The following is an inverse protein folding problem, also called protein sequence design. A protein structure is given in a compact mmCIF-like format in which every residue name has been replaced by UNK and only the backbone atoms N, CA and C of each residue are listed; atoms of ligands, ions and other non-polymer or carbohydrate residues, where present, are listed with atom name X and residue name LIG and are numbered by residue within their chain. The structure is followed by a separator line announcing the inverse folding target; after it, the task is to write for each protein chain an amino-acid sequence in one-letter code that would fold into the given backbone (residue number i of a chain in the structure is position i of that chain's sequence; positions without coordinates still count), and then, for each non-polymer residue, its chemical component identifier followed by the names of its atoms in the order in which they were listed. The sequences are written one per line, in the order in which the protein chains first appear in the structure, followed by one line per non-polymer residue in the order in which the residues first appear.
data_IF_920470034274
#
_entry.id   IF_920470034274
#
_cell.length_a   1.000
_cell.length_b   1.000
_cell.length_c   1.000
_cell.angle_alpha   90.00
_cell.angle_beta   90.00
_cell.angle_gamma   90.00
#
_symmetry.space_group_name_H-M   'P 1'
#
loop_
_entity.id
_entity.type
_entity.pdbx_description
1 polymer ?
#
# COMPACT_ATOMS: atom_id res chain seq x y z
N UNK A 1 33.32 -19.41 15.04
CA UNK A 1 32.05 -19.21 14.61
C UNK A 1 31.38 -19.22 13.44
N UNK A 2 32.78 -18.61 12.35
CA UNK A 2 32.56 -19.49 11.34
C UNK A 2 32.68 -20.54 10.39
N UNK A 3 33.27 -21.51 10.98
CA UNK A 3 33.27 -22.94 10.98
C UNK A 3 31.83 -23.68 11.01
N UNK A 4 31.36 -23.62 12.57
CA UNK A 4 29.84 -23.94 12.32
C UNK A 4 29.01 -23.19 11.60
N UNK A 5 28.90 -21.94 11.76
CA UNK A 5 27.79 -21.28 10.50
C UNK A 5 28.19 -22.24 9.41
N UNK A 6 29.01 -22.27 8.80
CA UNK A 6 28.90 -22.84 7.31
C UNK A 6 28.78 -24.61 7.37
N UNK A 7 29.03 -25.03 8.15
CA UNK A 7 28.68 -26.63 8.42
C UNK A 7 27.06 -26.48 8.51
N UNK A 8 26.39 -26.03 9.20
CA UNK A 8 25.06 -25.34 9.76
C UNK A 8 24.43 -25.29 8.23
N UNK A 9 25.44 -24.12 7.02
CA UNK A 9 24.88 -24.06 6.26
C UNK A 9 24.70 -25.09 4.83
N UNK A 10 25.37 -25.94 5.00
CA UNK A 10 25.76 -27.44 4.08
C UNK A 10 24.75 -27.94 4.74
N UNK A 11 24.60 -28.07 5.88
CA UNK A 11 23.59 -29.40 6.32
C UNK A 11 21.75 -28.45 6.14
N UNK A 12 21.83 -27.32 6.25
CA UNK A 12 20.59 -26.86 5.45
C UNK A 12 19.78 -27.17 4.23
N UNK A 13 21.23 -27.01 3.39
CA UNK A 13 21.30 -27.32 1.49
C UNK A 13 20.83 -28.55 1.37
N UNK A 14 21.41 -29.34 2.42
CA UNK A 14 20.54 -30.76 2.20
C UNK A 14 19.23 -30.78 2.16
N UNK A 15 18.63 -30.23 3.03
CA UNK A 15 17.38 -30.19 3.55
C UNK A 15 16.12 -29.51 2.10
N UNK A 16 16.85 -28.34 1.93
CA UNK A 16 16.23 -26.95 1.33
C UNK A 16 16.40 -27.77 -0.49
N UNK A 17 17.06 -28.27 -0.76
CA UNK A 17 17.11 -28.60 -2.33
C UNK A 17 16.09 -28.07 -3.34
N UNK A 18 16.44 -27.43 -4.25
CA UNK A 18 15.77 -27.01 -5.76
C UNK A 18 14.75 -26.14 -4.82
N UNK A 19 14.28 -25.79 -3.54
CA UNK A 19 13.51 -24.60 -2.77
C UNK A 19 14.21 -23.19 -3.20
N UNK A 20 13.22 -22.19 -3.88
CA UNK A 20 13.16 -21.12 -3.88
C UNK A 20 12.33 -20.13 -2.68
N UNK A 21 12.64 -19.48 -2.05
CA UNK A 21 12.31 -18.57 -0.61
C UNK A 21 12.32 -17.12 -1.14
N UNK A 22 11.03 -16.64 -0.41
CA UNK A 22 10.83 -15.04 -0.25
C UNK A 22 11.08 -15.07 1.24
N UNK A 23 11.75 -14.11 1.81
CA UNK A 23 11.09 -13.61 2.85
C UNK A 23 10.53 -11.99 3.43
N UNK A 24 9.23 -11.75 3.84
CA UNK A 24 8.24 -11.33 3.94
C UNK A 24 8.03 -10.73 5.60
N UNK A 25 8.43 -9.72 5.82
CA UNK A 25 8.55 -8.59 6.89
C UNK A 25 6.60 -8.20 6.88
N UNK A 26 5.78 -8.74 7.85
CA UNK A 26 4.48 -8.34 7.80
C UNK A 26 4.25 -6.83 8.93
N UNK A 27 4.78 -6.72 8.71
CA UNK A 27 5.12 -5.11 9.96
C UNK A 27 4.06 -4.06 9.30
N UNK A 28 3.41 -4.00 8.07
CA UNK A 28 3.28 -3.03 7.45
C UNK A 28 2.47 -3.97 5.66
N UNK A 29 0.73 -3.51 5.45
CA UNK A 29 0.54 -3.84 4.42
C UNK A 29 0.94 -4.00 3.26
N UNK A 30 1.99 -2.73 3.03
CA UNK A 30 2.48 -2.53 1.83
C UNK A 30 3.23 -3.82 1.55
N UNK A 31 3.56 -4.68 2.64
CA UNK A 31 4.10 -6.07 2.17
C UNK A 31 3.75 -6.93 1.60
N UNK A 32 2.45 -6.72 1.43
CA UNK A 32 1.24 -7.53 0.62
C UNK A 32 1.72 -7.25 -1.28
N UNK A 33 2.46 -6.38 -1.12
CA UNK A 33 2.34 -6.08 -2.51
C UNK A 33 3.01 -7.23 -2.93
N UNK A 34 4.57 -7.31 -2.55
CA UNK A 34 5.64 -8.34 -2.71
C UNK A 34 4.75 -10.02 -3.20
N UNK A 35 3.72 -10.12 -2.58
CA UNK A 35 3.19 -11.66 -1.99
C UNK A 35 2.09 -11.90 -3.31
N UNK A 36 1.57 -10.10 -4.11
CA UNK A 36 0.88 -10.17 -5.26
C UNK A 36 1.62 -10.46 -6.38
N UNK A 37 2.93 -9.71 -6.29
CA UNK A 37 4.17 -9.97 -7.56
C UNK A 37 4.41 -11.66 -7.57
N UNK A 38 4.69 -11.87 -6.18
CA UNK A 38 5.34 -13.27 -5.89
C UNK A 38 3.87 -14.34 -6.94
N UNK A 39 2.82 -14.26 -6.64
CA UNK A 39 1.78 -14.64 -7.36
C UNK A 39 1.68 -14.70 -8.83
N UNK A 40 1.62 -13.65 -9.14
CA UNK A 40 1.66 -12.70 -10.68
C UNK A 40 2.79 -13.84 -11.31
N UNK A 41 3.88 -14.27 -11.26
CA UNK A 41 5.30 -14.85 -11.33
C UNK A 41 5.61 -16.17 -11.32
N UNK A 42 4.04 -16.73 -11.36
CA UNK A 42 4.15 -18.27 -11.32
C UNK A 42 4.98 -18.78 -10.47
N UNK A 43 6.19 -18.41 -9.84
CA UNK A 43 7.13 -19.29 -9.58
C UNK A 43 6.92 -19.53 -8.45
N UNK A 44 7.38 -21.10 -8.13
CA UNK A 44 7.30 -22.06 -6.50
C UNK A 44 8.25 -21.30 -5.87
N UNK A 45 7.78 -20.25 -5.41
CA UNK A 45 8.35 -19.62 -3.79
C UNK A 45 7.61 -20.50 -2.98
N UNK A 46 8.42 -20.69 -1.92
CA UNK A 46 8.85 -21.22 -0.57
C UNK A 46 8.25 -19.07 0.54
N UNK A 47 7.49 -19.06 1.12
CA UNK A 47 7.04 -18.00 1.69
C UNK A 47 7.73 -17.86 3.19
N UNK A 48 8.68 -16.78 3.84
CA UNK A 48 8.52 -16.94 5.15
C UNK A 48 8.91 -16.06 5.62
N UNK A 49 7.60 -16.30 6.64
CA UNK A 49 7.30 -14.89 7.96
C UNK A 49 7.90 -14.36 9.05
N UNK A 50 8.52 -13.60 9.10
CA UNK A 50 9.05 -13.52 10.59
C UNK A 50 8.61 -12.85 11.93
N UNK A 51 8.84 -14.78 12.31
CA UNK A 51 8.22 -14.95 13.70
C UNK A 51 7.12 -13.75 14.61
N UNK A 52 8.79 -12.67 14.60
CA UNK A 52 8.34 -11.84 15.53
C UNK A 52 7.00 -11.07 15.67
N UNK A 53 6.49 -11.07 14.19
CA UNK A 53 5.46 -10.49 14.06
C UNK A 53 4.01 -11.21 14.29
N UNK A 54 4.34 -12.72 14.17
CA UNK A 54 3.14 -13.60 13.98
C UNK A 54 2.78 -13.45 15.85
N UNK A 55 3.60 -13.18 16.55
CA UNK A 55 3.48 -13.46 18.46
C UNK A 55 3.38 -11.92 18.62
N UNK A 56 3.42 -11.20 18.37
CA UNK A 56 3.27 -9.94 19.08
C UNK A 56 1.86 -9.48 19.03
N UNK A 57 1.73 -9.47 20.07
CA UNK A 57 -0.18 -9.42 21.36
C UNK A 57 -0.54 -8.24 20.03
N UNK A 58 -0.10 -7.01 20.49
CA UNK A 58 -0.98 -5.68 19.75
C UNK A 58 0.01 -4.95 18.73
N UNK A 59 -0.44 -5.61 17.61
CA UNK A 59 0.24 -5.32 16.27
C UNK A 59 -0.88 -4.80 15.93
N UNK A 60 -1.20 -3.35 15.10
CA UNK A 60 -2.26 -3.30 14.54
C UNK A 60 -1.54 -3.65 12.82
N UNK A 61 -1.48 -4.42 12.45
CA UNK A 61 -0.87 -5.31 11.16
C UNK A 61 -2.08 -6.54 11.14
N UNK A 62 -2.59 -6.34 10.22
CA UNK A 62 -4.15 -7.49 9.91
C UNK A 62 -3.10 -8.60 8.99
N UNK A 63 -2.47 -9.37 10.49
CA UNK A 63 -1.92 -10.95 10.45
C UNK A 63 -2.72 -12.31 9.21
N UNK A 64 -4.63 -11.73 9.31
CA UNK A 64 -4.60 -12.60 9.01
C UNK A 64 -4.84 -12.75 7.18
N UNK A 65 -4.55 -11.24 6.51
CA UNK A 65 -4.21 -11.18 5.36
C UNK A 65 -3.06 -12.45 4.75
N UNK A 66 -1.92 -11.71 5.74
CA UNK A 66 -0.69 -12.42 5.69
C UNK A 66 -0.62 -14.14 5.76
N UNK A 67 -1.59 -14.60 6.32
CA UNK A 67 -1.65 -16.24 6.41
C UNK A 67 -2.23 -16.88 5.52
N UNK A 68 -3.55 -15.89 4.75
CA UNK A 68 -4.13 -16.53 4.13
C UNK A 68 -3.37 -16.12 2.90
N UNK A 69 -2.56 -15.17 2.67
CA UNK A 69 -1.76 -15.16 1.18
C UNK A 69 -0.36 -16.17 1.60
N UNK A 70 -0.10 -16.32 2.60
CA UNK A 70 1.24 -17.47 2.73
C UNK A 70 0.23 -18.73 2.12
N UNK A 71 -1.06 -18.84 3.24
CA UNK A 71 -1.37 -20.59 2.87
C UNK A 71 -1.78 -20.60 1.12
N UNK A 72 -2.20 -19.70 0.18
CA UNK A 72 -2.46 -19.39 -1.10
C UNK A 72 -1.00 -19.74 -1.58
N UNK A 73 -0.14 -19.47 -1.95
CA UNK A 73 1.55 -19.63 -2.25
C UNK A 73 1.94 -20.69 -1.91
N UNK A 74 1.69 -20.92 -0.52
CA UNK A 74 2.73 -22.30 -0.24
C UNK A 74 1.90 -23.44 -0.74
N UNK A 75 0.26 -23.36 -0.81
CA UNK A 75 -0.71 -24.19 -1.14
C UNK A 75 -0.79 -25.61 0.15
N UNK A 76 -0.58 -24.71 0.86
CA UNK A 76 -0.30 -25.50 2.62
C UNK A 76 -1.03 -24.64 3.76
N UNK A 77 -1.71 -24.93 4.78
CA UNK A 77 -1.48 -24.48 5.91
C UNK A 77 -0.28 -23.82 6.39
N UNK A 78 -0.70 -22.58 7.40
CA UNK A 78 0.88 -22.21 8.01
C UNK A 78 1.03 -22.79 9.09
N UNK A 79 2.23 -23.31 9.05
CA UNK A 79 2.94 -24.63 10.12
C UNK A 79 4.47 -23.74 10.05
N UNK A 80 3.87 -23.29 12.29
CA UNK A 80 4.89 -22.47 12.90
C UNK A 80 6.39 -23.24 12.93
N UNK A 81 6.43 -24.44 12.91
CA UNK A 81 7.88 -25.36 13.41
C UNK A 81 8.75 -25.33 11.63
N UNK A 82 8.18 -25.33 10.88
CA UNK A 82 8.65 -25.08 9.64
C UNK A 82 8.90 -23.59 9.25
N UNK A 83 8.00 -22.67 9.45
CA UNK A 83 8.41 -21.50 9.45
C UNK A 83 9.66 -21.02 10.15
N UNK A 84 9.81 -21.53 11.22
CA UNK A 84 10.71 -21.35 12.01
C UNK A 84 12.39 -21.81 11.64
N UNK A 85 12.44 -22.98 11.62
CA UNK A 85 13.40 -23.51 10.44
C UNK A 85 13.99 -22.81 9.31
N UNK A 86 12.82 -22.40 8.42
CA UNK A 86 13.16 -21.71 7.25
C UNK A 86 13.71 -20.20 7.85
N UNK A 87 13.44 -19.48 8.99
CA UNK A 87 13.72 -18.36 9.41
C UNK A 87 14.94 -18.63 9.72
N UNK A 88 15.14 -19.37 10.56
CA UNK A 88 16.45 -19.91 11.26
C UNK A 88 17.89 -20.05 9.84
N UNK A 89 17.09 -20.67 9.02
CA UNK A 89 18.24 -20.87 7.30
C UNK A 89 18.47 -19.28 7.40
N UNK A 90 17.03 -18.19 6.76
CA UNK A 90 17.10 -17.14 6.52
C UNK A 90 18.17 -16.42 7.26
N UNK A 91 18.14 -16.41 8.71
CA UNK A 91 19.32 -15.58 9.61
C UNK A 91 20.79 -15.89 9.25
N UNK A 92 21.07 -17.49 9.07
CA UNK A 92 22.35 -17.66 8.47
C UNK A 92 22.85 -17.16 7.66
N UNK A 93 22.22 -16.94 6.53
CA UNK A 93 22.40 -16.99 5.09
C UNK A 93 22.70 -15.46 4.36
N UNK A 94 21.59 -14.41 4.99
CA UNK A 94 21.10 -13.24 4.75
C UNK A 94 22.36 -12.48 4.59
N UNK A 95 23.08 -12.60 4.97
CA UNK A 95 24.76 -11.82 5.02
C UNK A 95 25.84 -12.77 4.33
N UNK A 96 25.47 -13.55 3.63
CA UNK A 96 26.56 -14.22 3.03
C UNK A 96 25.96 -13.82 1.39
N UNK A 97 27.08 -14.85 0.19
CA UNK A 97 26.71 -14.74 -1.19
C UNK A 97 25.96 -15.73 -1.43
N UNK A 98 25.94 -16.91 -0.38
CA UNK A 98 24.54 -18.17 -0.51
C UNK A 98 23.19 -17.36 -0.65
N UNK A 99 23.06 -16.14 -0.07
CA UNK A 99 21.41 -16.10 -0.07
C UNK A 99 20.82 -15.42 -1.65
N UNK A 100 21.78 -15.13 -1.97
CA UNK A 100 21.25 -14.94 -3.27
C UNK A 100 20.46 -16.41 -4.32
N UNK A 101 21.52 -17.26 -3.96
CA UNK A 101 20.99 -19.12 -4.69
C UNK A 101 19.72 -19.35 -4.03
N UNK A 102 19.38 -18.73 -2.57
CA UNK A 102 17.85 -19.68 -2.12
C UNK A 102 17.24 -18.56 -2.13
N UNK A 103 17.38 -17.41 -2.13
CA UNK A 103 16.25 -16.16 -2.22
C UNK A 103 15.68 -15.00 -3.23
N UNK A 104 14.43 -15.16 -3.63
CA UNK A 104 14.25 -14.61 -4.10
C UNK A 104 14.18 -12.53 -4.02
N UNK A 105 14.54 -11.97 -4.93
CA UNK A 105 14.77 -10.55 -4.58
C UNK A 105 13.25 -10.68 -4.04
N UNK A 106 12.85 -9.33 -3.20
CA UNK A 106 11.60 -8.36 -3.37
C UNK A 106 11.09 -7.35 -4.28
N UNK A 107 10.36 -7.25 -4.19
CA UNK A 107 10.13 -6.17 -5.37
C UNK A 107 10.57 -5.20 -5.36
N UNK A 108 10.90 -4.55 -6.28
CA UNK A 108 11.49 -3.01 -6.03
C UNK A 108 11.07 -1.39 -6.24
N UNK A 109 10.65 -1.12 -5.64
CA UNK A 109 10.01 0.27 -6.40
C UNK A 109 10.33 1.01 -7.33
N UNK A 110 9.48 0.73 -8.48
CA UNK A 110 9.64 1.82 -9.68
C UNK A 110 10.23 0.83 -10.68
N UNK A 111 10.06 -0.68 -10.78
CA UNK A 111 10.76 -1.52 -11.79
C UNK A 111 9.34 -1.65 -12.93
N UNK A 112 9.63 -1.14 -13.64
CA UNK A 112 8.55 -1.21 -15.05
C UNK A 112 8.83 -2.47 -15.47
N UNK A 113 9.31 -3.39 -15.19
CA UNK A 113 9.41 -5.06 -15.64
C UNK A 113 9.09 -5.78 -14.71
N UNK A 114 8.74 -5.35 -13.60
CA UNK A 114 8.07 -5.81 -12.44
C UNK A 114 6.56 -5.47 -13.03
N UNK A 115 6.20 -4.42 -13.44
CA UNK A 115 4.61 -3.76 -13.45
C UNK A 115 4.40 -4.72 -14.75
N UNK A 116 4.89 -4.59 -16.03
CA UNK A 116 4.73 -5.15 -17.03
C UNK A 116 4.21 -6.78 -16.45
N UNK A 117 4.80 -7.45 -15.93
CA UNK A 117 4.38 -8.86 -15.49
C UNK A 117 3.43 -8.87 -14.22
N UNK A 118 2.49 -7.68 -13.88
CA UNK A 118 1.68 -7.79 -12.93
C UNK A 118 0.59 -7.23 -13.74
N UNK A 119 0.62 -6.85 -15.06
CA UNK A 119 -0.79 -6.11 -15.62
C UNK A 119 -2.22 -7.51 -16.25
N UNK A 120 -1.44 -8.72 -16.34
CA UNK A 120 -2.74 -9.84 -16.07
C UNK A 120 -2.48 -10.72 -14.61
N UNK A 121 -2.66 -10.10 -13.50
CA UNK A 121 -2.64 -10.20 -12.30
C UNK A 121 -4.11 -10.31 -11.90
N UNK A 122 -4.54 -11.77 -11.07
CA UNK A 122 -5.98 -11.21 -10.72
C UNK A 122 -6.28 -11.88 -9.12
N UNK A 123 -4.87 -11.39 -8.64
CA UNK A 123 -5.56 -10.93 -7.05
C UNK A 123 -4.98 -12.65 -6.07
N UNK A 124 -4.77 -11.79 -5.28
CA UNK A 124 -4.75 -13.19 -4.64
C UNK A 124 -6.17 -13.42 -3.98
N UNK A 125 -6.75 -14.73 -4.44
CA UNK A 125 -8.14 -14.73 -3.39
C UNK A 125 -8.22 -14.83 -2.13
N UNK A 126 -8.93 -14.24 -1.82
CA UNK A 126 -9.47 -14.45 -0.20
C UNK A 126 -10.72 -14.76 -0.18
N UNK A 127 -10.61 -16.62 0.37
CA UNK A 127 -11.98 -17.35 0.87
C UNK A 127 -12.30 -16.97 1.76
N UNK A 128 -13.69 -15.73 1.99
CA UNK A 128 -14.15 -15.52 2.85
C UNK A 128 -15.46 -15.89 3.38
N UNK A 129 -15.42 -17.11 4.35
CA UNK A 129 -16.19 -17.63 4.32
C UNK A 129 -17.03 -17.97 5.59
N UNK A 130 -16.76 -16.69 6.40
CA UNK A 130 -16.73 -16.19 7.39
C UNK A 130 -17.97 -15.33 7.61
N UNK A 131 -19.61 -15.03 7.59
CA UNK A 131 -20.72 -14.21 8.13
C UNK A 131 -19.82 -13.11 8.72
N UNK A 132 -20.28 -11.78 7.78
CA UNK A 132 -20.10 -10.85 9.09
C UNK A 132 -21.23 -10.66 9.92
N UNK A 133 -20.48 -10.97 11.20
CA UNK A 133 -21.35 -10.81 12.39
C UNK A 133 -21.52 -9.34 12.78
N UNK A 134 -20.59 -8.71 12.48
CA UNK A 134 -20.66 -6.85 13.16
C UNK A 134 -21.94 -6.60 12.01
N UNK A 135 -23.03 -5.77 12.60
CA UNK A 135 -24.15 -5.35 11.83
C UNK A 135 -23.55 -3.78 11.27
N UNK A 136 -22.76 -3.33 11.99
CA UNK A 136 -22.43 -2.03 10.72
C UNK A 136 -21.72 -2.11 9.67
N UNK A 137 -21.19 -3.29 10.06
CA UNK A 137 -19.90 -3.40 8.56
C UNK A 137 -20.89 -4.04 7.68
N UNK A 138 -21.94 -5.16 8.23
CA UNK A 138 -22.96 -5.98 7.24
C UNK A 138 -23.97 -4.82 6.13
N UNK A 139 -24.26 -3.71 6.87
CA UNK A 139 -24.79 -2.60 6.49
C UNK A 139 -24.12 -1.95 5.08
N UNK A 140 -22.86 -1.90 5.61
CA UNK A 140 -21.92 -1.36 4.68
C UNK A 140 -21.47 -1.74 3.86
N UNK A 141 -21.13 -2.85 3.73
CA UNK A 141 -20.65 -3.42 2.24
C UNK A 141 -22.37 -3.96 1.63
N UNK A 142 -23.28 -4.02 2.08
CA UNK A 142 -24.59 -4.29 1.21
C UNK A 142 -25.16 -2.70 0.17
N UNK A 143 -23.89 -1.93 0.80
CA UNK A 143 -24.43 -0.43 -0.42
C UNK A 143 -23.46 -0.08 -0.95
N UNK A 144 -23.69 1.12 -1.98
CA UNK A 144 -22.52 1.38 -2.16
C UNK A 144 -21.63 2.49 -1.33
N UNK A 145 -20.61 1.80 -1.59
CA UNK A 145 -19.32 2.47 -0.71
C UNK A 145 -18.45 3.12 -0.60
N UNK A 146 -18.24 4.52 -0.78
CA UNK A 146 -16.62 4.47 -0.73
C UNK A 146 -15.77 4.86 0.07
N UNK A 147 -15.10 4.29 -0.04
CA UNK A 147 -13.90 4.08 1.33
C UNK A 147 -12.47 5.03 1.02
N UNK A 148 -12.44 5.88 2.03
CA UNK A 148 -11.12 7.15 1.85
C UNK A 148 -10.10 5.96 3.05
N UNK A 149 -8.82 6.60 2.77
CA UNK A 149 -7.40 6.45 3.79
C UNK A 149 -7.08 7.63 3.58
N UNK A 150 -6.73 8.76 4.19
CA UNK A 150 -6.11 9.87 5.03
C UNK A 150 -4.95 9.46 5.60
N UNK A 151 -4.03 9.49 5.20
CA UNK A 151 -2.61 8.94 6.05
C UNK A 151 -1.64 10.24 6.72
N UNK A 152 -1.24 9.76 7.97
CA UNK A 152 -0.97 10.61 9.10
C UNK A 152 -0.01 10.08 9.77
N UNK A 153 0.72 10.87 10.12
CA UNK A 153 2.26 10.38 11.17
C UNK A 153 2.29 9.47 12.27
N UNK A 154 1.13 9.21 12.67
CA UNK A 154 0.66 8.49 13.93
C UNK A 154 0.93 6.75 13.62
N UNK A 155 0.90 6.04 12.64
CA UNK A 155 0.94 5.24 12.44
C UNK A 155 2.69 4.30 12.45
N UNK A 156 3.18 5.14 11.81
CA UNK A 156 4.66 5.14 11.84
C UNK A 156 5.48 5.12 13.24
N UNK A 157 4.94 6.67 14.03
CA UNK A 157 5.21 6.92 15.44
C UNK A 157 5.11 5.79 16.46
N UNK A 158 4.05 4.40 16.24
CA UNK A 158 3.40 3.81 17.09
C UNK A 158 4.17 2.29 16.51
N UNK A 159 4.11 1.96 14.87
CA UNK A 159 4.76 1.29 14.89
C UNK A 159 6.46 1.09 14.35
N UNK A 160 7.08 1.99 14.47
CA UNK A 160 8.56 2.03 14.29
C UNK A 160 9.40 2.86 15.48
N UNK A 161 10.36 1.93 15.59
CA UNK A 161 11.16 2.74 17.09
C UNK A 161 11.86 3.52 15.81
N UNK A 162 12.20 3.79 14.69
CA UNK A 162 12.91 4.74 14.50
C UNK A 162 12.32 6.18 13.98
N UNK A 163 12.60 7.67 13.91
CA UNK A 163 12.61 8.27 12.95
C UNK A 163 12.43 8.61 11.98
N UNK A 164 11.26 8.71 11.32
CA UNK A 164 10.11 8.37 10.32
C UNK A 164 9.64 9.36 9.50
N UNK A 165 10.20 10.86 10.31
CA UNK A 165 9.86 12.36 9.38
C UNK A 165 10.17 12.33 7.83
N UNK A 166 11.00 11.46 7.41
CA UNK A 166 11.49 11.50 6.41
C UNK A 166 10.45 11.53 5.40
N UNK A 167 9.06 10.51 5.44
CA UNK A 167 8.50 10.59 4.76
C UNK A 167 6.66 11.34 4.99
N UNK A 168 7.06 12.61 5.61
CA UNK A 168 6.58 13.44 6.06
C UNK A 168 5.72 14.14 4.93
N UNK A 169 6.16 14.42 3.71
CA UNK A 169 6.15 14.95 3.00
C UNK A 169 4.62 13.65 1.90
N UNK A 170 4.16 12.80 2.64
CA UNK A 170 3.18 11.55 2.10
C UNK A 170 1.67 11.88 2.97
N UNK A 171 2.21 12.73 4.20
CA UNK A 171 0.88 13.13 5.33
C UNK A 171 0.00 13.78 4.49
N UNK A 172 -1.35 13.80 5.12
CA UNK A 172 -2.75 14.59 4.42
C UNK A 172 -3.42 14.99 5.21
N UNK A 173 -4.37 15.95 5.50
CA UNK A 173 -4.70 16.58 5.78
C UNK A 173 -7.01 16.25 5.67
N UNK A 174 -6.89 15.80 6.52
CA UNK A 174 -7.87 15.18 6.76
C UNK A 174 -9.41 15.88 6.38
N UNK A 175 -9.28 16.88 6.89
CA UNK A 175 -10.15 18.18 6.87
C UNK A 175 -10.55 18.72 5.42
N UNK A 176 -10.08 18.33 4.49
CA UNK A 176 -9.80 18.55 2.97
C UNK A 176 -10.48 17.20 2.49
N UNK A 177 -10.16 16.11 3.02
CA UNK A 177 -10.76 14.80 3.16
C UNK A 177 -12.29 15.19 3.14
N UNK A 178 -12.41 15.06 4.10
CA UNK A 178 -13.71 15.28 4.56
C UNK A 178 -15.09 16.10 4.04
N UNK A 179 -14.46 17.11 3.77
CA UNK A 179 -15.38 18.28 3.04
C UNK A 179 -15.52 17.59 1.20
N UNK A 180 -14.31 17.18 0.68
CA UNK A 180 -14.51 17.03 -0.56
C UNK A 180 -15.37 15.48 -0.85
N UNK A 181 -15.36 14.52 0.17
CA UNK A 181 -16.11 13.10 -0.17
C UNK A 181 -17.58 13.29 0.58
N UNK A 182 -17.40 14.11 1.91
CA UNK A 182 -19.07 14.09 2.27
C UNK A 182 -19.76 14.94 1.18
N UNK A 183 -19.37 15.45 0.34
CA UNK A 183 -20.04 15.86 -0.95
C UNK A 183 -20.69 15.01 -1.17
N UNK A 184 -20.43 13.85 -1.41
CA UNK A 184 -21.35 12.58 -2.45
C UNK A 184 -21.96 11.77 -1.44
N UNK A 185 -22.83 12.49 -0.47
CA UNK A 185 -23.83 11.71 0.61
C UNK A 185 -24.87 12.69 0.13
N UNK A 186 -24.86 13.69 -0.71
CA UNK A 186 -25.66 14.36 -1.49
C UNK A 186 -25.94 14.39 -2.34
N UNK A 187 -24.93 13.50 -3.40
CA UNK A 187 -25.15 13.29 -4.69
C UNK A 187 -25.54 11.85 -5.47
N UNK A 188 -25.46 11.05 -4.37
CA UNK A 188 -26.06 9.22 -4.41
C UNK A 188 -26.09 9.05 -2.85
N UNK A 189 -26.64 8.00 -2.92
CA UNK A 189 -27.16 7.39 -1.55
C UNK A 189 -26.08 6.74 -1.29
N UNK A 190 -24.41 7.11 -1.22
CA UNK A 190 -23.35 6.35 -1.04
C UNK A 190 -23.22 6.60 0.73
N UNK A 191 -22.55 5.23 0.90
CA UNK A 191 -22.26 5.47 2.15
C UNK A 191 -20.44 5.50 2.04
N UNK A 192 -20.45 6.69 3.14
CA UNK A 192 -18.51 7.16 3.17
C UNK A 192 -18.27 6.36 4.52
N UNK A 193 -16.80 5.75 4.30
CA UNK A 193 -15.98 5.25 5.48
C UNK A 193 -14.72 5.54 5.05
N UNK A 194 -14.55 6.05 6.14
CA UNK A 194 -12.79 6.44 6.32
C UNK A 194 -12.27 4.99 6.92
N UNK A 195 -10.99 4.96 6.65
CA UNK A 195 -10.32 3.46 6.54
C UNK A 195 -9.12 4.09 7.30
N UNK A 196 -8.61 3.08 8.11
CA UNK A 196 -7.30 3.00 8.82
C UNK A 196 -7.28 1.73 10.33
N UNK A 197 -5.92 2.41 10.77
CA UNK A 197 -5.57 1.39 11.70
C UNK A 197 -5.36 2.42 13.11
N UNK A 198 -4.96 3.37 12.99
CA UNK A 198 -4.35 4.73 13.55
C UNK A 198 -4.80 5.72 12.71
N UNK A 199 -4.87 6.68 13.66
CA UNK A 199 -5.32 8.15 13.31
C UNK A 199 -4.61 9.40 14.15
N UNK A 200 -4.25 10.27 13.80
CA UNK A 200 -4.37 11.57 15.40
C UNK A 200 -5.45 12.16 15.28
N UNK A 201 -6.51 12.32 14.53
CA UNK A 201 -7.51 13.00 14.77
C UNK A 201 -8.76 12.16 13.78
N UNK A 202 -10.06 12.54 14.57
CA UNK A 202 -11.32 11.72 14.33
C UNK A 202 -12.07 12.60 13.26
N UNK A 203 -12.64 11.58 12.68
CA UNK A 203 -13.54 12.65 11.70
C UNK A 203 -14.50 13.59 12.78
N UNK A 204 -15.10 14.86 11.78
CA UNK A 204 -15.62 15.77 12.42
C UNK A 204 -17.32 15.69 11.78
N UNK A 205 -17.25 15.56 10.90
CA UNK A 205 -18.48 14.83 9.77
C UNK A 205 -19.32 13.48 10.36
N UNK A 206 -20.38 13.67 10.73
CA UNK A 206 -21.17 12.61 11.48
C UNK A 206 -21.59 11.93 9.96
N UNK A 207 -21.59 12.07 9.13
CA UNK A 207 -21.99 11.33 7.63
C UNK A 207 -21.26 10.19 7.22
N UNK A 208 -19.88 10.64 8.09
CA UNK A 208 -18.68 9.85 7.80
C UNK A 208 -18.25 8.47 8.84
N UNK A 209 -18.76 7.50 7.99
CA UNK A 209 -18.69 6.33 9.17
C UNK A 209 -16.59 6.32 9.58
N UNK A 210 -16.45 6.57 10.74
CA UNK A 210 -15.07 6.41 10.95
C UNK A 210 -14.09 5.51 11.27
N UNK A 211 -14.22 4.17 10.43
CA UNK A 211 -13.80 2.84 10.72
C UNK A 211 -12.37 3.01 11.78
N UNK A 212 -11.40 3.78 11.38
CA UNK A 212 -10.60 4.02 12.10
C UNK A 212 -10.33 4.20 13.74
N UNK A 213 -11.68 4.55 14.21
CA UNK A 213 -11.82 4.52 15.53
C UNK A 213 -13.34 4.17 16.01
N UNK A 214 -13.68 3.23 15.00
CA UNK A 214 -15.17 2.63 14.97
C UNK A 214 -14.23 0.81 16.30
N UNK A 215 -15.26 0.26 17.00
CA UNK A 215 -15.04 -0.79 17.77
C UNK A 215 -15.44 -2.04 16.76
N UNK A 216 -15.89 -1.42 15.52
CA UNK A 216 -16.36 -2.90 14.54
C UNK A 216 -14.96 -3.00 13.50
N UNK A 217 -14.08 -2.39 14.00
CA UNK A 217 -12.73 -2.53 13.56
C UNK A 217 -12.15 -3.67 14.28
N UNK A 218 -11.30 -5.20 13.42
CA UNK A 218 -11.50 -6.04 13.07
C UNK A 218 -10.44 -6.53 12.00
N UNK A 219 -9.13 -7.56 11.81
CA UNK A 219 -8.56 -7.44 10.85
C UNK A 219 -9.69 -8.38 9.80
N UNK A 220 -10.88 -8.87 10.33
CA UNK A 220 -11.34 -9.73 8.78
C UNK A 220 -12.33 -8.85 8.45
N UNK A 221 -13.03 -7.71 8.99
CA UNK A 221 -13.80 -6.34 8.67
C UNK A 221 -12.85 -5.30 7.97
N UNK A 222 -11.61 -5.36 7.88
CA UNK A 222 -10.59 -4.52 6.69
C UNK A 222 -11.12 -5.21 5.84
N UNK A 223 -10.66 -6.76 5.84
CA UNK A 223 -10.79 -7.26 4.30
C UNK A 223 -12.29 -7.19 3.81
N UNK A 224 -13.31 -7.36 4.41
CA UNK A 224 -15.13 -7.29 4.23
C UNK A 224 -14.93 -5.78 3.67
N UNK A 225 -14.59 -4.69 3.98
CA UNK A 225 -14.96 -3.23 3.87
C UNK A 225 -14.11 -3.20 2.42
N UNK A 226 -13.12 -3.37 2.28
CA UNK A 226 -12.26 -3.27 0.99
C UNK A 226 -12.36 -3.86 0.10
N UNK A 227 -12.95 -5.44 0.22
CA UNK A 227 -13.45 -6.36 -0.67
C UNK A 227 -14.37 -5.66 -1.54
N UNK A 228 -15.29 -5.16 -0.71
CA UNK A 228 -17.01 -5.37 -0.97
C UNK A 228 -17.32 -3.41 -1.90
N UNK A 229 -16.12 -2.62 -1.24
CA UNK A 229 -16.47 -1.27 -1.60
C UNK A 229 -16.68 -0.78 -3.41
N UNK A 230 -17.25 0.02 -3.58
CA UNK A 230 -17.45 0.30 -4.85
C UNK A 230 -16.09 1.22 -5.45
N UNK A 231 -15.72 2.19 -4.75
CA UNK A 231 -14.55 2.69 -5.02
C UNK A 231 -13.46 2.93 -3.66
N UNK A 232 -12.13 2.94 -3.76
CA UNK A 232 -11.15 3.12 -2.86
C UNK A 232 -10.35 4.16 -3.15
N UNK A 233 -10.37 5.19 -2.17
CA UNK A 233 -9.38 6.32 -2.45
C UNK A 233 -8.63 6.35 -1.39
N UNK A 234 -7.05 6.30 -2.08
CA UNK A 234 -6.10 6.31 -1.44
C UNK A 234 -4.86 7.38 -1.47
N UNK A 235 -3.78 7.21 -0.97
CA UNK A 235 -2.99 8.18 -0.94
C UNK A 235 -1.63 7.69 -1.08
N UNK A 236 -1.21 6.38 -1.81
CA UNK A 236 0.28 6.39 -1.79
C UNK A 236 0.19 5.10 -0.44
N UNK A 237 -0.59 4.29 0.50
CA UNK A 237 0.41 4.01 1.23
C UNK A 237 -0.47 2.36 1.42
N UNK A 238 -0.08 1.70 2.48
CA UNK A 238 -0.21 0.40 2.89
C UNK A 238 -1.72 -0.26 3.02
N UNK A 239 -2.95 0.46 2.72
CA UNK A 239 -3.92 0.04 2.65
C UNK A 239 -4.70 0.05 1.17
N UNK A 240 -3.64 0.73 0.29
CA UNK A 240 -3.55 0.67 -1.22
C UNK A 240 -3.68 -0.33 -1.56
N UNK A 241 -2.59 -1.28 -1.43
CA UNK A 241 -2.19 -2.49 -1.78
C UNK A 241 -3.14 -3.88 -1.09
N UNK A 242 -4.26 -3.73 -0.28
CA UNK A 242 -5.44 -4.17 -0.11
C UNK A 242 -6.64 -4.10 -1.41
N UNK A 243 -6.73 -2.65 -1.58
CA UNK A 243 -7.55 -2.13 -2.96
C UNK A 243 -7.54 -2.76 -4.04
N UNK A 244 -5.94 -2.69 -4.00
CA UNK A 244 -5.36 -3.37 -5.41
C UNK A 244 -5.31 -4.60 -5.62
N UNK A 245 -5.19 -5.64 -4.88
CA UNK A 245 -5.24 -7.25 -4.40
C UNK A 245 -6.70 -7.65 -4.92
N UNK A 246 -7.74 -6.95 -4.65
CA UNK A 246 -9.17 -7.09 -4.75
C UNK A 246 -9.58 -6.37 -6.40
N UNK A 247 -8.51 -5.49 -6.99
CA UNK A 247 -8.77 -5.29 -8.48
C UNK A 247 -10.20 -4.40 -8.09
N UNK A 248 -9.95 -3.30 -6.97
CA UNK A 248 -11.35 -2.27 -6.66
C UNK A 248 -10.79 -0.96 -7.98
N UNK A 249 -11.56 -0.39 -7.94
CA UNK A 249 -11.31 1.45 -8.63
C UNK A 249 -10.77 1.83 -7.81
N UNK A 250 -9.62 2.53 -7.96
CA UNK A 250 -8.96 3.28 -7.00
C UNK A 250 -8.80 4.79 -7.48
N UNK A 251 -8.97 6.08 -6.75
CA UNK A 251 -8.35 7.20 -7.09
C UNK A 251 -7.33 7.69 -6.06
N UNK A 252 -6.38 7.92 -6.79
CA UNK A 252 -4.99 8.01 -6.15
C UNK A 252 -4.87 9.43 -5.51
N UNK A 253 -5.41 10.17 -4.65
CA UNK A 253 -4.87 11.50 -4.28
C UNK A 253 -3.54 11.77 -3.81
N UNK A 254 -2.81 13.07 -4.04
CA UNK A 254 -1.76 13.69 -3.35
C UNK A 254 -0.48 12.73 -3.65
N UNK A 255 -0.76 12.18 -5.15
CA UNK A 255 -0.09 11.40 -5.41
C UNK A 255 1.45 12.03 -5.39
N UNK A 256 2.74 11.25 -5.12
CA UNK A 256 4.45 12.48 -5.20
C UNK A 256 4.95 11.75 -6.14
N UNK A 257 5.26 10.02 -5.96
CA UNK A 257 6.56 9.70 -6.27
C UNK A 257 6.16 8.57 -7.76
N UNK A 258 6.51 9.67 -8.82
CA UNK A 258 6.35 9.22 -10.03
C UNK A 258 6.70 7.77 -10.44
N UNK A 259 8.04 6.83 -9.88
CA UNK A 259 8.18 6.13 -10.40
C UNK A 259 7.38 4.89 -9.28
N UNK A 260 6.62 5.10 -8.38
CA UNK A 260 5.66 4.09 -7.84
C UNK A 260 4.23 3.80 -7.95
N UNK A 261 4.12 4.78 -9.00
CA UNK A 261 2.88 4.67 -9.98
C UNK A 261 2.36 3.02 -10.56
N UNK A 262 1.71 2.93 -9.97
CA UNK A 262 0.88 1.28 -9.88
C UNK A 262 0.56 0.80 -11.65
N UNK A 263 0.97 1.31 -12.72
CA UNK A 263 0.57 1.10 -14.15
C UNK A 263 0.47 0.18 -14.07
N UNK A 264 -0.29 -1.15 -13.73
CA UNK A 264 -0.96 -2.46 -13.63
C UNK A 264 -2.20 -2.03 -13.42
N UNK A 265 -2.50 -1.59 -13.25
CA UNK A 265 -3.97 -1.61 -11.93
C UNK A 265 -4.86 -0.57 -13.15
N UNK A 266 -5.81 -1.46 -13.41
CA UNK A 266 -6.86 -1.35 -14.67
C UNK A 266 -7.38 0.02 -14.45
N UNK A 267 -8.27 0.24 -13.22
CA UNK A 267 -9.44 1.28 -12.90
C UNK A 267 -8.49 2.03 -11.94
N UNK A 268 -8.12 3.26 -12.24
CA UNK A 268 -7.31 3.96 -11.84
C UNK A 268 -7.47 5.70 -11.97
N UNK A 269 -7.75 6.49 -11.53
CA UNK A 269 -7.41 7.95 -11.52
C UNK A 269 -6.74 8.21 -10.77
N UNK A 270 -5.30 9.46 -10.50
CA UNK A 270 -4.27 9.43 -10.25
C UNK A 270 -4.53 11.54 -10.22
N UNK A 271 -4.64 12.12 -9.01
CA UNK A 271 -4.13 13.46 -9.19
C UNK A 271 -2.77 13.20 -8.21
N UNK A 272 -2.03 14.36 -8.71
CA UNK A 272 -0.49 14.40 -7.86
C UNK A 272 -0.52 15.78 -7.20
N UNK A 273 0.03 15.66 -5.83
CA UNK A 273 0.59 16.74 -5.20
C UNK A 273 1.39 17.87 -6.28
N UNK A 274 0.79 19.36 -6.43
CA UNK A 274 1.65 20.20 -7.16
C UNK A 274 3.10 20.61 -6.78
N UNK A 275 3.92 20.56 -7.18
CA UNK A 275 5.35 20.80 -6.20
C UNK A 275 5.43 22.71 -7.06
N UNK A 276 5.41 23.53 -6.05
CA UNK A 276 6.11 24.79 -6.28
C UNK A 276 7.31 25.16 -5.76
N UNK A 277 8.03 25.71 -6.74
CA UNK A 277 9.47 26.06 -6.79
C UNK A 277 9.56 27.29 -6.14
N UNK A 278 10.10 27.41 -4.78
CA UNK A 278 10.17 28.90 -3.96
C UNK A 278 11.03 29.57 -4.66
N UNK A 279 12.03 29.05 -5.60
CA UNK A 279 13.32 29.78 -5.92
C UNK A 279 12.64 30.50 -7.16
N UNK A 280 12.25 29.99 -7.86
CA UNK A 280 11.43 30.54 -9.22
C UNK A 280 9.86 30.82 -9.04
N UNK A 281 9.34 31.13 -7.99
CA UNK A 281 8.15 31.49 -7.72
C UNK A 281 6.71 31.22 -8.69
N UNK A 282 7.08 29.78 -8.96
CA UNK A 282 6.41 29.19 -9.81
C UNK A 282 6.01 27.63 -9.50
N UNK A 283 5.29 26.94 -10.19
CA UNK A 283 4.40 25.38 -10.27
C UNK A 283 5.83 24.61 -11.06
N UNK A 284 6.19 24.34 -10.62
CA UNK A 284 6.92 22.68 -11.61
C UNK A 284 6.01 21.89 -12.58
N UNK A 285 6.26 22.12 -13.88
CA UNK A 285 5.34 21.29 -14.81
C UNK A 285 5.29 20.46 -14.50
N UNK A 286 4.47 19.16 -15.17
CA UNK A 286 4.69 17.84 -14.51
C UNK A 286 6.18 17.14 -15.55
N UNK A 287 6.28 17.81 -16.98
CA UNK A 287 7.12 17.53 -18.08
C UNK A 287 8.56 17.76 -17.37
N UNK A 288 8.95 18.50 -16.39
CA UNK A 288 9.39 18.78 -15.85
C UNK A 288 10.52 17.53 -14.60
N UNK A 289 9.56 17.22 -14.50
CA UNK A 289 9.82 16.68 -12.71
C UNK A 289 11.08 15.24 -13.34
N UNK A 290 11.08 14.94 -14.11
CA UNK A 290 12.05 13.92 -14.66
C UNK A 290 13.48 14.72 -15.50
N UNK A 291 13.22 15.82 -15.52
CA UNK A 291 14.09 16.76 -16.32
C UNK A 291 15.71 16.27 -15.46
N UNK A 292 16.71 17.08 -16.09
CA UNK A 292 17.98 17.56 -15.67
C UNK A 292 18.01 19.25 -14.76
N UNK A 293 16.83 19.79 -15.32
CA UNK A 293 16.60 21.21 -14.70
C UNK A 293 16.11 21.21 -12.96
N UNK A 294 15.63 19.94 -12.76
CA UNK A 294 15.00 19.71 -11.18
C UNK A 294 16.30 18.64 -10.61
N UNK A 295 17.14 19.01 -10.50
CA UNK A 295 18.17 18.08 -10.07
C UNK A 295 18.42 18.44 -8.34
N UNK A 296 18.86 17.55 -7.54
CA UNK A 296 19.65 18.16 -6.69
C UNK A 296 21.10 18.64 -6.68
N UNK A 297 21.40 19.47 -6.77
CA UNK A 297 22.71 19.89 -6.86
C UNK A 297 23.80 18.50 -6.63
N UNK A 298 23.82 18.37 -5.26
CA UNK A 298 24.72 17.78 -4.91
C UNK A 298 24.62 15.59 -5.06
N UNK A 299 23.24 15.48 -5.35
CA UNK A 299 22.63 14.13 -5.44
C UNK A 299 22.18 13.77 -6.94
N UNK A 300 22.24 15.11 -7.85
CA UNK A 300 21.84 14.80 -8.76
C UNK A 300 20.79 14.00 -9.23
N UNK A 301 19.78 13.84 -8.61
CA UNK A 301 18.07 13.07 -8.15
C UNK A 301 17.11 14.17 -9.09
N UNK A 302 16.18 13.44 -10.01
CA UNK A 302 15.26 14.58 -10.76
C UNK A 302 13.82 14.41 -9.16
N UNK A 303 13.34 15.76 -9.35
CA UNK A 303 12.57 15.76 -8.46
C UNK A 303 11.46 14.46 -8.32
N UNK A 304 10.78 13.93 -9.49
CA UNK A 304 10.02 12.90 -9.41
C UNK A 304 10.52 11.83 -8.77
N UNK A 305 11.83 11.36 -7.97
CA UNK A 305 12.37 10.53 -7.86
C UNK A 305 12.52 10.86 -6.65
N UNK A 306 12.82 12.20 -6.03
CA UNK A 306 12.64 12.17 -3.89
C UNK A 306 11.77 11.41 -3.31
N UNK A 307 12.43 10.94 -2.40
CA UNK A 307 12.07 9.64 -1.16
C UNK A 307 12.10 10.37 0.05
N UNK A 308 12.70 11.61 0.18
CA UNK A 308 12.62 11.87 1.82
C UNK A 308 12.28 13.46 1.64
N UNK A 309 11.51 13.86 2.41
CA UNK A 309 10.91 15.13 3.03
C UNK A 309 12.27 16.52 3.23
N UNK A 310 13.24 16.23 3.67
CA UNK A 310 14.76 16.70 3.07
C UNK A 310 15.38 17.24 1.89
N UNK A 311 14.94 16.40 0.98
CA UNK A 311 15.10 16.73 -0.64
C UNK A 311 14.35 18.04 -1.37
N UNK A 312 12.79 17.90 -0.31
CA UNK A 312 11.96 18.95 -1.24
C UNK A 312 12.45 20.15 -0.59
N UNK A 313 13.00 19.94 0.87
CA UNK A 313 13.40 20.97 1.59
C UNK A 313 14.48 21.44 1.35
N UNK A 314 15.69 20.89 0.55
CA UNK A 314 16.84 21.37 0.66
C UNK A 314 16.84 21.47 -1.18
N UNK A 315 15.74 21.90 -1.89
CA UNK A 315 15.72 22.20 -3.07
C UNK A 315 14.03 23.42 -3.51
N UNK A 316 14.49 24.00 -2.08
CA UNK A 316 13.68 25.17 -2.15
C UNK A 316 12.11 24.92 -2.57
N UNK A 317 11.72 23.26 -3.14
CA UNK A 317 10.31 22.75 -3.28
C UNK A 317 9.38 22.70 -1.76
N UNK A 318 8.19 23.02 -2.55
CA UNK A 318 6.69 22.68 -1.72
C UNK A 318 5.89 21.65 -2.04
N UNK A 319 5.33 20.95 -1.44
CA UNK A 319 4.62 20.36 -1.78
C UNK A 319 2.87 20.31 -1.84
N UNK A 320 2.42 21.37 -2.52
CA UNK A 320 0.38 21.78 -2.56
C UNK A 320 -0.27 20.22 -2.74
N UNK A 321 -0.94 20.48 -1.45
CA UNK A 321 -1.96 19.50 -1.76
C UNK A 321 -3.47 19.80 -3.03
N UNK A 322 -3.81 18.45 -2.88
CA UNK A 322 -5.09 18.96 -4.01
C UNK A 322 -5.94 19.79 -2.82
N UNK A 323 -6.56 20.49 -3.48
CA UNK A 323 -7.78 20.28 -3.17
C UNK A 323 -9.28 19.87 -3.01
N UNK A 324 -10.26 20.64 -2.15
CA UNK A 324 -11.42 20.11 -2.12
C UNK A 324 -12.30 19.99 -3.25
N UNK A 325 -12.11 20.56 -4.42
CA UNK A 325 -12.76 20.48 -5.79
C UNK A 325 -12.04 19.69 -6.76
N UNK A 326 -10.39 19.39 -6.40
CA UNK A 326 -9.76 18.53 -7.26
C UNK A 326 -10.32 16.95 -6.92
N UNK A 327 -9.86 17.41 -5.90
CA UNK A 327 -10.39 15.43 -4.89
C UNK A 327 -11.48 15.08 -5.51
N UNK A 328 -12.70 16.08 -5.31
CA UNK A 328 -14.06 15.95 -5.55
C UNK A 328 -14.26 15.56 -7.10
N UNK A 329 -13.56 16.10 -8.11
CA UNK A 329 -13.59 15.97 -9.38
C UNK A 329 -13.30 14.51 -9.52
N UNK A 330 -11.93 14.58 -9.13
CA UNK A 330 -11.12 12.99 -9.57
C UNK A 330 -11.71 11.90 -9.16
N UNK A 331 -12.74 11.92 -7.85
CA UNK A 331 -13.41 10.63 -7.28
C UNK A 331 -15.12 10.85 -8.25
N UNK A 332 -15.55 11.83 -8.10
CA UNK A 332 -16.57 12.00 -9.43
C UNK A 332 -16.25 11.65 -10.70
N UNK A 333 -15.04 11.34 -11.29
CA UNK A 333 -14.33 10.57 -12.86
C UNK A 333 -14.38 9.36 -12.43
N UNK A 334 -13.92 9.10 -11.59
CA UNK A 334 -14.36 7.40 -11.48
C UNK A 334 -15.79 6.93 -11.09
N UNK A 335 -16.40 7.79 -10.37
CA UNK A 335 -18.17 6.94 -10.16
C UNK A 335 -18.67 7.05 -11.44
N UNK A 336 -18.38 8.29 -12.47
CA UNK A 336 -19.09 7.62 -13.67
C UNK A 336 -18.36 7.25 -14.67
N UNK A 337 -17.07 6.86 -14.74
CA UNK A 337 -16.66 5.72 -15.02
C UNK A 337 -16.92 4.15 -14.88
N UNK A 338 -16.77 4.16 -13.69
CA UNK A 338 -17.63 2.57 -12.84
C UNK A 338 -19.01 2.76 -12.93
N UNK A 339 -19.59 3.79 -13.30
CA UNK A 339 -21.27 3.71 -13.74
C UNK A 339 -21.21 3.49 -15.32
N UNK A 340 -20.26 3.15 -16.28
CA UNK A 340 -20.84 3.69 -17.58
C UNK A 340 -20.55 4.80 -17.86
N UNK A 341 -20.85 5.84 -17.30
CA UNK A 341 -21.28 7.63 -17.73
C UNK A 341 -20.10 8.30 -18.19
N UNK A 342 -18.60 7.83 -18.00
CA UNK A 342 -17.97 8.46 -18.29
C UNK A 342 -17.68 8.91 -19.86
N UNK A 343 -17.00 10.31 -19.50
CA UNK A 343 -17.24 11.07 -20.75
C UNK A 343 -15.75 11.79 -20.26
N UNK A 344 -14.94 11.41 -21.68
CA UNK A 344 -13.17 11.85 -21.73
C UNK A 344 -13.52 13.51 -21.80
N UNK A 345 -13.56 14.65 -20.91
CA UNK A 345 -12.85 15.73 -21.04
C UNK A 345 -11.72 16.67 -21.06
N UNK A 346 -11.05 16.81 -22.33
CA UNK A 346 -9.47 17.20 -22.80
C UNK A 346 -9.09 18.62 -22.17
N UNK A 347 -10.14 19.54 -21.43
CA UNK A 347 -9.83 20.14 -20.51
C UNK A 347 -9.52 19.99 -19.32
N UNK A 348 -9.96 18.84 -18.70
CA UNK A 348 -9.56 18.28 -17.13
C UNK A 348 -8.13 17.44 -17.00
N UNK A 349 -7.68 17.27 -18.50
CA UNK A 349 -6.92 16.45 -18.50
C UNK A 349 -5.67 16.85 -18.74
#
# INVERSE_FOLDING_TARGET
KNFFKNKLIIFFKFFIKDKKFFFINPSYLGGLLNLIYLSAKSEKVKVIVDPKYIYKKNSFINKKIFLIAYEKLNNKKFNILENLIYYIFFRLVRYTDEYKNFFVKAYVHGDAKVFEKMHNYNGITFDLNENIKDKDIRDLVNRETLIFHCRDAEYKKITSDINSSYHDYRNEDLTIYEQAISKFKKKGNYSLVRFGSVGIKKCKNREIFDYTFSKSRSQINDIHLIKNCKIYIGTGSGPDVLAMNFQKPIVFINWVHLPNLFTFQKNVVVIFKKIYSKSNNSFIKFDNLLSKNYLLSDKKTPVGLFYHSDQYKQSNLELIHNSEDEIYHAVDEMINYVNGNFEFDENLQ
#
